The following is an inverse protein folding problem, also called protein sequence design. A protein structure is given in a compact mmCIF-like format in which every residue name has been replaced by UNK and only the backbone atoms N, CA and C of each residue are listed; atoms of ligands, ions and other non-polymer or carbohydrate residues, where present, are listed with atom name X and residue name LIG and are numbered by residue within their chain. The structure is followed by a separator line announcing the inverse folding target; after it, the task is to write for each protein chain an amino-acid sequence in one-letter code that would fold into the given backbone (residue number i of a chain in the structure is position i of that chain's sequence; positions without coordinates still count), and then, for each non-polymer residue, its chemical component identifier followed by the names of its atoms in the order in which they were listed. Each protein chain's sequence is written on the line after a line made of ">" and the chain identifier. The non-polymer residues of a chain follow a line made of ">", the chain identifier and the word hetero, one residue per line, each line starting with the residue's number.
data_IF_002892053453
#
_entry.id   IF_002892053453
#
_cell.length_a   1.000
_cell.length_b   1.000
_cell.length_c   1.000
_cell.angle_alpha   90.00
_cell.angle_beta   90.00
_cell.angle_gamma   90.00
#
_symmetry.space_group_name_H-M   'P 1'
#
loop_
_entity.id
_entity.type
_entity.pdbx_description
1 polymer ?
#
# COMPACT_ATOMS: atom_id res chain seq x y z
N UNK A 1 -15.55 13.86 -14.84
CA UNK A 1 -15.30 12.74 -15.93
C UNK A 1 -13.98 11.50 -15.77
N UNK A 2 -12.90 12.77 -15.45
CA UNK A 2 -11.47 12.11 -15.31
C UNK A 2 -11.10 11.21 -14.06
N UNK A 3 -11.57 11.80 -13.09
CA UNK A 3 -12.05 11.31 -11.83
C UNK A 3 -12.82 10.03 -11.36
N UNK A 4 -14.05 9.52 -11.80
CA UNK A 4 -14.70 8.65 -12.09
C UNK A 4 -13.79 7.02 -13.03
N UNK A 5 -12.50 7.76 -14.43
CA UNK A 5 -12.08 6.72 -14.65
C UNK A 5 -11.19 6.89 -14.10
N UNK A 6 -10.36 7.22 -13.35
CA UNK A 6 -9.10 7.10 -12.24
C UNK A 6 -9.53 6.06 -11.16
N UNK A 7 -10.93 6.55 -10.73
CA UNK A 7 -11.69 5.55 -9.50
C UNK A 7 -12.03 4.09 -9.96
N UNK A 8 -12.07 4.15 -11.73
CA UNK A 8 -12.50 2.71 -11.98
C UNK A 8 -11.32 1.43 -12.10
N UNK A 9 -10.35 2.36 -12.70
CA UNK A 9 -8.61 2.25 -13.66
C UNK A 9 -8.35 1.13 -11.57
N UNK A 10 -8.24 2.04 -10.59
CA UNK A 10 -7.77 1.75 -9.58
C UNK A 10 -8.49 0.65 -8.62
N UNK A 11 -9.96 0.74 -9.28
CA UNK A 11 -10.64 -0.29 -8.39
C UNK A 11 -10.63 -1.70 -8.82
N UNK A 12 -10.47 -1.78 -10.52
CA UNK A 12 -10.02 -2.88 -10.95
C UNK A 12 -8.43 -3.29 -10.93
N UNK A 13 -7.50 -2.56 -11.07
CA UNK A 13 -6.19 -2.74 -10.11
C UNK A 13 -6.29 -3.23 -9.14
N UNK A 14 -7.12 -3.15 -7.99
CA UNK A 14 -7.20 -3.55 -6.88
C UNK A 14 -7.55 -4.68 -6.40
N UNK A 15 -8.91 -4.71 -6.88
CA UNK A 15 -9.78 -6.50 -7.43
C UNK A 15 -8.42 -7.32 -7.86
N UNK A 16 -8.11 -6.84 -9.24
CA UNK A 16 -7.72 -8.07 -10.05
C UNK A 16 -6.77 -8.07 -10.54
N UNK A 17 -5.65 -7.51 -10.28
CA UNK A 17 -4.51 -7.30 -10.97
C UNK A 17 -3.74 -8.59 -10.05
N UNK A 18 -3.63 -8.95 -8.49
CA UNK A 18 -2.79 -9.63 -8.11
C UNK A 18 -3.85 -11.58 -8.71
N UNK A 19 -5.30 -11.30 -8.79
CA UNK A 19 -5.80 -12.28 -9.04
C UNK A 19 -5.53 -12.59 -10.72
N UNK A 20 -5.90 -11.53 -11.41
CA UNK A 20 -5.77 -12.40 -12.69
C UNK A 20 -3.85 -12.85 -13.01
N UNK A 21 -3.01 -11.51 -12.10
CA UNK A 21 -1.52 -12.29 -13.26
C UNK A 21 -0.93 -13.65 -12.43
N UNK A 22 -1.52 -13.39 -11.00
CA UNK A 22 -1.57 -14.98 -10.43
C UNK A 22 -2.21 -16.30 -10.97
N UNK A 23 -3.31 -16.06 -11.00
CA UNK A 23 -4.29 -17.30 -11.97
C UNK A 23 -3.47 -17.37 -13.02
N UNK A 24 -3.15 -16.32 -13.80
CA UNK A 24 -3.24 -16.86 -14.97
C UNK A 24 -1.37 -17.63 -15.13
N UNK A 25 -0.67 -16.55 -14.50
CA UNK A 25 0.60 -17.69 -14.59
C UNK A 25 0.27 -18.94 -14.40
N UNK A 26 -0.33 -19.40 -13.27
CA UNK A 26 -0.52 -20.67 -12.93
C UNK A 26 -1.35 -21.51 -13.82
N UNK A 27 -2.67 -20.98 -14.59
CA UNK A 27 -2.98 -21.49 -15.39
C UNK A 27 -2.29 -21.74 -16.35
N UNK A 28 -1.16 -21.12 -17.12
CA UNK A 28 -0.59 -21.79 -18.38
C UNK A 28 0.52 -22.76 -18.23
N UNK A 29 0.88 -22.62 -16.56
CA UNK A 29 1.96 -23.54 -16.44
C UNK A 29 1.49 -24.56 -16.26
N UNK A 30 0.28 -25.12 -15.42
CA UNK A 30 -0.02 -26.22 -14.92
C UNK A 30 -0.55 -26.93 -16.35
N UNK A 31 -2.05 -25.85 -17.01
CA UNK A 31 -1.83 -26.34 -18.34
C UNK A 31 -0.89 -27.10 -19.15
N UNK A 32 -0.01 -26.58 -18.69
CA UNK A 32 1.50 -26.48 -20.36
C UNK A 32 2.19 -28.36 -19.37
N UNK A 33 2.10 -27.98 -18.35
CA UNK A 33 2.68 -29.16 -17.68
C UNK A 33 1.57 -30.45 -17.88
N UNK A 34 0.59 -30.35 -17.77
CA UNK A 34 -0.87 -31.49 -18.17
C UNK A 34 -0.63 -31.77 -19.77
N UNK A 35 -0.36 -31.43 -20.71
CA UNK A 35 -0.22 -30.93 -21.64
C UNK A 35 1.11 -31.95 -22.35
N UNK A 36 2.41 -31.72 -21.82
CA UNK A 36 3.73 -32.36 -21.77
C UNK A 36 3.36 -33.68 -20.84
N UNK A 37 2.57 -34.39 -19.74
CA UNK A 37 2.00 -35.07 -19.59
C UNK A 37 1.17 -36.28 -20.50
N UNK A 38 0.64 -35.33 -20.76
CA UNK A 38 -0.36 -36.08 -21.78
C UNK A 38 -0.13 -36.61 -23.19
N UNK A 39 1.37 -35.99 -23.60
CA UNK A 39 1.68 -35.93 -24.78
C UNK A 39 3.27 -37.04 -25.35
N UNK A 40 3.67 -37.46 -23.97
CA UNK A 40 4.25 -38.61 -23.81
C UNK A 40 5.47 -38.90 -24.01
N UNK A 41 6.32 -37.41 -24.94
CA UNK A 41 7.53 -37.62 -25.02
C UNK A 41 8.88 -37.45 -24.06
N UNK A 42 8.07 -36.88 -23.13
CA UNK A 42 9.26 -36.53 -21.70
C UNK A 42 9.79 -35.22 -22.12
N UNK A 43 9.86 -34.82 -23.69
CA UNK A 43 10.90 -33.57 -23.93
C UNK A 43 10.36 -32.59 -23.19
N UNK A 44 11.17 -31.81 -22.51
CA UNK A 44 10.90 -30.55 -22.24
C UNK A 44 10.12 -29.74 -23.11
N UNK A 45 8.89 -29.08 -22.97
CA UNK A 45 8.22 -28.35 -24.56
C UNK A 45 8.90 -27.00 -24.04
N UNK A 46 8.48 -26.33 -25.36
CA UNK A 46 9.49 -24.89 -25.74
C UNK A 46 9.43 -23.53 -25.15
N UNK A 47 8.10 -23.72 -23.90
CA UNK A 47 7.78 -22.79 -22.57
C UNK A 47 8.19 -23.36 -21.26
N UNK A 48 8.41 -24.39 -21.23
CA UNK A 48 9.26 -25.03 -19.80
C UNK A 48 10.70 -24.85 -19.80
N UNK A 49 11.47 -24.87 -21.05
CA UNK A 49 12.76 -24.90 -21.51
C UNK A 49 13.30 -22.82 -21.55
N UNK A 50 12.09 -22.60 -21.59
CA UNK A 50 12.33 -20.67 -21.76
C UNK A 50 12.03 -20.30 -20.28
N UNK A 51 11.21 -20.92 -19.22
CA UNK A 51 11.17 -20.88 -17.69
C UNK A 51 12.12 -21.31 -17.58
N UNK A 52 12.94 -22.34 -17.11
CA UNK A 52 14.34 -22.82 -17.16
C UNK A 52 14.86 -21.91 -17.57
N UNK A 53 15.48 -21.33 -18.98
CA UNK A 53 16.59 -20.38 -19.10
C UNK A 53 16.67 -19.21 -18.75
N UNK A 54 14.96 -18.59 -18.48
CA UNK A 54 15.12 -17.40 -18.10
C UNK A 54 15.70 -17.51 -16.24
N UNK A 55 15.47 -18.37 -15.66
CA UNK A 55 16.06 -19.12 -14.20
C UNK A 55 17.23 -19.21 -14.31
N UNK A 56 17.87 -19.74 -14.64
CA UNK A 56 18.97 -20.26 -14.71
C UNK A 56 19.92 -18.82 -15.29
N UNK A 57 19.25 -17.92 -16.00
CA UNK A 57 19.82 -16.67 -16.14
C UNK A 57 19.92 -15.36 -15.90
N UNK A 58 18.57 -15.37 -15.34
CA UNK A 58 18.34 -14.16 -14.17
C UNK A 58 18.08 -14.46 -12.85
N UNK A 59 17.52 -15.25 -12.59
CA UNK A 59 17.33 -16.14 -11.46
C UNK A 59 18.50 -16.94 -10.32
N UNK A 60 18.55 -17.53 -10.59
CA UNK A 60 19.85 -18.29 -10.06
C UNK A 60 21.06 -17.74 -9.53
N UNK A 61 21.30 -16.65 -10.95
CA UNK A 61 22.69 -15.95 -10.04
C UNK A 61 22.32 -15.17 -9.16
N UNK A 62 21.48 -14.80 -9.31
CA UNK A 62 21.11 -13.44 -8.33
C UNK A 62 19.82 -13.74 -7.19
N UNK A 63 20.01 -15.04 -6.71
CA UNK A 63 19.42 -15.35 -5.93
C UNK A 63 19.14 -14.57 -4.75
N UNK A 64 20.65 -14.19 -3.64
CA UNK A 64 20.96 -13.18 -2.80
C UNK A 64 20.44 -11.90 -3.23
N UNK A 65 20.78 -11.41 -4.77
CA UNK A 65 20.19 -10.16 -4.56
C UNK A 65 18.75 -10.15 -4.17
N UNK A 66 17.80 -10.98 -4.81
CA UNK A 66 16.39 -10.97 -4.91
C UNK A 66 15.90 -10.95 -3.32
N UNK A 67 16.53 -12.39 -2.84
CA UNK A 67 16.62 -12.33 -1.28
C UNK A 67 16.91 -10.56 -0.57
N UNK A 68 17.73 -9.79 -0.84
CA UNK A 68 18.13 -8.68 0.12
C UNK A 68 16.99 -7.89 -0.40
N UNK A 69 16.06 -7.66 -1.53
CA UNK A 69 15.85 -7.03 -1.95
C UNK A 69 14.15 -7.11 -1.52
N UNK A 70 13.58 -8.56 -1.18
CA UNK A 70 12.56 -9.07 -0.43
C UNK A 70 12.64 -8.59 1.30
N UNK A 71 13.70 -8.44 1.71
CA UNK A 71 14.47 -8.15 3.09
C UNK A 71 14.34 -6.56 3.02
N UNK A 72 14.71 -5.82 2.17
CA UNK A 72 14.44 -4.54 1.77
C UNK A 72 12.70 -3.79 2.50
N UNK A 73 12.02 -4.78 1.14
CA UNK A 73 10.47 -4.64 1.61
C UNK A 73 9.85 -5.24 2.58
N UNK A 74 10.65 -6.09 3.16
CA UNK A 74 9.80 -6.09 4.58
C UNK A 74 10.04 -5.21 5.85
N UNK A 75 11.08 -4.50 5.77
CA UNK A 75 11.80 -3.48 6.20
C UNK A 75 10.74 -1.94 6.31
N UNK A 76 10.67 -2.03 4.74
CA UNK A 76 9.50 -0.98 4.60
C UNK A 76 8.00 -0.65 5.04
N UNK A 77 7.93 -2.58 4.95
CA UNK A 77 6.09 -2.54 5.26
C UNK A 77 6.12 -2.66 6.84
N UNK A 78 7.24 -3.29 7.30
CA UNK A 78 6.94 -2.79 9.24
C UNK A 78 7.42 -1.07 9.06
N UNK A 79 7.49 -0.66 8.50
CA UNK A 79 8.46 0.78 8.68
C UNK A 79 6.91 1.42 8.85
N UNK A 80 6.31 1.36 6.97
CA UNK A 80 4.93 1.56 6.82
C UNK A 80 3.71 1.61 8.11
N UNK A 81 3.66 0.40 8.48
CA UNK A 81 2.68 -0.02 9.33
C UNK A 81 2.71 0.38 10.77
N UNK A 82 4.10 0.66 11.21
CA UNK A 82 4.36 1.35 12.56
C UNK A 82 4.11 2.99 12.15
N UNK A 83 4.57 3.72 11.30
CA UNK A 83 3.94 5.02 11.30
C UNK A 83 2.27 4.99 11.33
N UNK A 84 1.55 3.60 10.39
CA UNK A 84 -0.20 4.12 10.46
C UNK A 84 -0.41 3.94 11.57
N UNK A 85 0.23 2.97 12.39
CA UNK A 85 -0.45 2.43 13.64
C UNK A 85 0.70 3.57 14.56
N UNK A 86 1.31 4.00 14.79
CA UNK A 86 2.02 5.49 15.84
C UNK A 86 0.91 6.50 15.84
N UNK A 87 -0.13 6.72 14.43
CA UNK A 87 -0.85 7.90 14.31
C UNK A 87 -1.90 8.22 15.16
N UNK A 88 -1.72 9.06 16.41
CA UNK A 88 -2.83 9.49 17.29
C UNK A 88 -4.14 9.18 16.66
N UNK A 89 -5.38 8.90 17.78
CA UNK A 89 -6.43 9.31 17.14
C UNK A 89 -7.01 10.73 16.26
N UNK A 90 -6.45 11.86 17.14
CA UNK A 90 -6.74 13.03 16.03
C UNK A 90 -5.51 13.47 15.56
N UNK A 91 -4.99 12.88 14.71
CA UNK A 91 -4.12 13.14 13.57
C UNK A 91 -4.52 12.67 12.17
N UNK A 92 -4.38 13.62 11.16
CA UNK A 92 -4.68 13.50 9.87
C UNK A 92 -5.07 12.05 9.01
N UNK A 93 -4.77 11.04 9.89
CA UNK A 93 -4.90 9.89 9.34
C UNK A 93 -6.43 8.92 9.92
N UNK A 94 -6.98 9.64 10.96
CA UNK A 94 -8.13 9.85 11.37
C UNK A 94 -9.45 10.19 10.42
N UNK A 95 -8.87 11.15 9.58
CA UNK A 95 -9.81 11.28 8.26
C UNK A 95 -10.13 10.45 7.39
N UNK A 96 -8.63 9.47 7.23
CA UNK A 96 -9.14 7.87 6.55
C UNK A 96 -10.16 7.04 6.82
N UNK A 97 -11.32 6.61 6.27
CA UNK A 97 -12.47 5.66 6.29
C UNK A 97 -11.57 4.89 7.24
N UNK A 98 -12.02 4.13 7.98
CA UNK A 98 -11.29 2.86 8.59
C UNK A 98 -11.51 2.00 7.50
N UNK A 99 -12.28 1.64 6.44
CA UNK A 99 -12.17 0.51 5.50
C UNK A 99 -11.20 1.38 4.67
N UNK A 100 -11.19 1.70 4.44
CA UNK A 100 -9.64 1.74 3.32
C UNK A 100 -8.32 2.13 4.04
N UNK A 101 -8.26 2.83 5.56
CA UNK A 101 -7.19 2.38 6.03
C UNK A 101 -6.67 0.60 6.18
N UNK A 102 -7.93 -0.10 6.71
CA UNK A 102 -7.81 -1.54 6.60
C UNK A 102 -7.36 -2.33 5.62
N UNK A 103 -8.35 -2.06 4.37
CA UNK A 103 -7.17 -2.49 3.08
C UNK A 103 -5.95 -2.24 2.96
N UNK A 104 -5.21 -0.94 3.20
CA UNK A 104 -4.09 -0.51 3.15
C UNK A 104 -3.45 -2.02 4.11
N UNK A 105 -3.50 -1.85 5.31
CA UNK A 105 -2.71 -2.51 6.08
C UNK A 105 -3.36 -4.14 5.65
N UNK A 106 -4.23 -4.56 5.00
CA UNK A 106 -4.05 -5.65 4.44
C UNK A 106 -3.20 -5.84 3.26
N UNK A 107 -3.07 -5.10 2.48
CA UNK A 107 -2.41 -5.05 1.50
C UNK A 107 -0.85 -5.15 1.89
N UNK A 108 -0.56 -4.23 3.03
CA UNK A 108 0.94 -4.37 3.33
C UNK A 108 1.15 -5.64 3.78
N UNK A 109 0.50 -6.26 5.19
CA UNK A 109 0.55 -7.99 5.35
C UNK A 109 0.43 -8.92 4.39
N UNK A 110 -0.58 -8.93 3.22
CA UNK A 110 0.01 -9.59 2.13
C UNK A 110 1.24 -9.59 1.46
N UNK A 111 1.42 -8.33 1.15
CA UNK A 111 3.07 -8.46 0.44
C UNK A 111 4.17 -8.77 1.52
N UNK A 112 4.03 -8.31 2.80
CA UNK A 112 5.25 -8.84 3.72
C UNK A 112 4.52 -10.44 3.93
N UNK A 113 3.98 -11.51 3.26
CA UNK A 113 3.95 -12.73 3.62
C UNK A 113 4.83 -13.12 2.11
N UNK A 114 4.32 -12.73 0.97
CA UNK A 114 4.94 -12.63 0.28
C UNK A 114 6.83 -12.46 0.29
N UNK A 115 6.85 -11.60 0.39
CA UNK A 115 8.32 -11.11 0.77
C UNK A 115 8.78 -12.02 1.93
N UNK A 116 8.14 -12.35 2.96
CA UNK A 116 8.96 -13.40 3.45
C UNK A 116 8.74 -15.23 2.78
N UNK A 117 7.72 -15.15 2.26
CA UNK A 117 7.91 -16.39 1.66
C UNK A 117 8.74 -16.44 0.56
N UNK A 118 9.41 -15.46 -0.16
CA UNK A 118 10.85 -15.46 -1.15
C UNK A 118 11.89 -15.34 -0.34
N UNK A 119 11.89 -15.32 0.89
CA UNK A 119 13.33 -15.32 2.14
C UNK A 119 13.63 -16.52 2.28
N UNK A 120 12.35 -17.33 2.89
CA UNK A 120 11.97 -18.87 3.72
C UNK A 120 12.77 -19.76 2.43
N UNK A 121 11.89 -19.49 1.44
CA UNK A 121 11.90 -20.31 0.05
C UNK A 121 13.35 -20.42 -0.64
N UNK A 122 13.87 -19.15 -0.74
CA UNK A 122 15.66 -18.92 -0.91
C UNK A 122 16.23 -20.17 -0.12
N UNK A 123 16.23 -20.54 0.97
CA UNK A 123 16.66 -21.67 1.69
C UNK A 123 16.10 -22.95 1.92
N UNK A 124 14.82 -23.15 1.07
CA UNK A 124 14.68 -24.15 0.86
C UNK A 124 14.91 -24.78 -0.57
N UNK A 125 15.25 -24.33 -1.55
CA UNK A 125 15.41 -24.01 -2.37
C UNK A 125 16.36 -25.25 -3.10
N UNK A 126 17.02 -25.11 -2.37
CA UNK A 126 18.36 -26.56 -2.07
C UNK A 126 18.18 -27.85 -1.86
N UNK A 127 16.50 -28.02 -1.44
CA UNK A 127 16.59 -29.58 -1.10
C UNK A 127 15.18 -29.70 -1.95
N UNK A 128 14.86 -28.88 -2.67
CA UNK A 128 13.97 -29.69 -3.78
C UNK A 128 14.94 -30.46 -4.91
N UNK A 129 14.75 -30.90 -5.41
CA UNK A 129 15.02 -31.97 -6.45
C UNK A 129 14.52 -31.68 -8.02
N UNK A 130 13.39 -30.76 -8.23
CA UNK A 130 12.92 -30.49 -9.40
C UNK A 130 13.36 -29.24 -9.56
N UNK A 131 14.11 -28.62 -10.50
CA UNK A 131 13.87 -27.24 -11.24
C UNK A 131 12.97 -26.47 -11.81
N UNK A 132 12.02 -27.54 -12.22
CA UNK A 132 10.67 -26.75 -12.79
C UNK A 132 9.99 -26.16 -11.46
N UNK A 133 9.49 -26.86 -10.28
CA UNK A 133 9.33 -26.70 -9.25
C UNK A 133 9.61 -25.55 -8.28
N UNK A 134 11.09 -25.46 -8.36
CA UNK A 134 12.29 -24.20 -8.23
C UNK A 134 11.48 -23.62 -8.80
N UNK A 135 11.97 -23.32 -10.29
CA UNK A 135 11.56 -21.76 -11.18
C UNK A 135 10.27 -21.24 -10.70
N UNK A 136 9.51 -22.20 -10.83
CA UNK A 136 7.61 -21.75 -10.81
C UNK A 136 7.45 -21.37 -9.70
N UNK A 137 7.71 -21.49 -8.49
CA UNK A 137 7.53 -20.94 -7.49
C UNK A 137 8.03 -19.92 -6.85
N UNK A 138 9.27 -20.15 -7.28
CA UNK A 138 10.53 -18.56 -7.11
C UNK A 138 9.70 -16.91 -8.19
N UNK A 139 9.43 -17.35 -9.54
CA UNK A 139 8.80 -16.93 -10.41
C UNK A 139 7.09 -16.40 -9.58
N UNK A 140 6.29 -17.14 -9.14
CA UNK A 140 5.07 -16.91 -8.82
C UNK A 140 5.39 -15.83 -7.56
N UNK A 141 6.18 -16.33 -6.32
CA UNK A 141 6.32 -15.45 -5.26
C UNK A 141 6.95 -14.02 -5.88
N UNK A 142 7.74 -13.39 -6.53
CA UNK A 142 8.14 -12.82 -7.14
C UNK A 142 7.19 -11.48 -7.97
N UNK A 143 6.43 -12.60 -8.72
CA UNK A 143 5.45 -11.29 -9.37
C UNK A 143 4.24 -11.08 -8.44
N UNK A 144 3.57 -12.11 -7.19
CA UNK A 144 3.13 -11.80 -6.33
C UNK A 144 3.81 -10.42 -5.57
N UNK A 145 4.94 -11.02 -5.36
CA UNK A 145 5.30 -9.65 -3.97
C UNK A 145 5.69 -8.34 -5.59
N UNK A 146 6.10 -8.05 -6.04
CA UNK A 146 5.85 -6.84 -6.84
C UNK A 146 4.47 -6.77 -7.36
N UNK A 147 3.46 -7.79 -7.42
CA UNK A 147 1.68 -7.05 -7.96
C UNK A 147 1.41 -6.57 -6.75
N UNK A 148 1.92 -6.81 -5.96
CA UNK A 148 1.28 -6.00 -4.55
C UNK A 148 2.04 -4.96 -3.51
N UNK A 149 3.28 -4.98 -4.18
CA UNK A 149 3.62 -3.80 -3.69
C UNK A 149 3.18 -2.45 -4.91
N UNK A 150 3.50 -2.80 -5.68
CA UNK A 150 2.72 -1.98 -7.19
C UNK A 150 1.05 -1.72 -6.88
N UNK A 151 0.36 -2.61 -6.19
CA UNK A 151 -0.86 -2.44 -5.75
C UNK A 151 -0.94 -1.21 -4.91
N UNK A 152 0.12 -1.52 -3.51
CA UNK A 152 -0.02 -0.58 -2.25
C UNK A 152 0.34 0.84 -2.73
N UNK A 153 1.46 0.78 -3.58
CA UNK A 153 1.46 2.22 -3.72
C UNK A 153 0.99 2.91 -4.76
N UNK A 154 -0.13 2.28 -5.94
CA UNK A 154 -0.85 2.77 -6.22
C UNK A 154 -2.53 3.35 -5.59
N UNK A 155 -2.63 2.45 -4.90
CA UNK A 155 -3.32 3.02 -3.57
C UNK A 155 -3.36 4.18 -2.53
N UNK A 156 -1.83 3.59 -2.39
CA UNK A 156 -1.43 4.85 -1.63
C UNK A 156 -1.12 6.45 -2.16
N UNK A 157 -0.91 5.94 -3.32
CA UNK A 157 -1.13 7.80 -3.95
C UNK A 157 -2.26 7.74 -4.56
N UNK A 158 -3.21 7.29 -4.69
CA UNK A 158 -4.49 7.51 -4.69
C UNK A 158 -5.47 8.30 -3.32
N UNK A 159 -5.21 7.49 -2.46
CA UNK A 159 -5.82 7.98 -1.03
C UNK A 159 -5.23 9.46 -1.06
N UNK A 160 -3.39 9.36 -0.89
CA UNK A 160 -2.87 11.07 -0.97
C UNK A 160 -3.05 11.81 -1.89
N UNK A 161 -3.80 11.61 -2.80
CA UNK A 161 -4.11 12.68 -3.61
C UNK A 161 -5.89 13.28 -3.64
N UNK A 162 -6.24 12.27 -3.12
CA UNK A 162 -7.51 12.78 -3.05
C UNK A 162 -8.11 13.51 -1.58
N UNK A 163 -7.45 12.87 -0.84
CA UNK A 163 -7.42 12.96 1.02
C UNK A 163 -6.60 14.34 1.92
N UNK A 164 -5.14 14.43 0.62
CA UNK A 164 -4.74 15.45 0.77
C UNK A 164 -5.06 17.36 0.39
N UNK A 165 -5.90 16.98 -0.91
CA UNK A 165 -6.85 17.86 -1.17
C UNK A 165 -8.04 18.71 -0.22
N UNK A 166 -8.42 17.65 0.38
CA UNK A 166 -9.97 17.47 1.36
C UNK A 166 -9.35 18.14 2.63
N UNK A 167 -7.83 17.69 2.88
CA UNK A 167 -7.21 17.81 4.52
C UNK A 167 -6.84 19.34 4.48
N UNK A 168 -6.52 20.31 2.95
CA UNK A 168 -5.88 21.18 2.67
C UNK A 168 -7.36 22.11 3.41
N UNK A 169 -8.79 21.80 2.31
CA UNK A 169 -9.42 22.61 2.69
C UNK A 169 -10.23 22.45 3.75
N UNK A 170 -9.79 21.69 4.43
CA UNK A 170 -10.43 21.52 6.11
C UNK A 170 -9.69 22.24 7.24
N UNK A 171 -8.23 22.40 6.94
CA UNK A 171 -6.93 23.05 7.88
C UNK A 171 -7.50 24.81 7.11
N UNK A 172 -7.66 24.75 6.67
CA UNK A 172 -8.29 26.24 5.88
C UNK A 172 -9.51 26.60 6.54
N UNK A 173 -10.21 26.03 6.70
CA UNK A 173 -11.82 26.07 7.30
C UNK A 173 -11.38 26.23 8.89
N UNK A 174 -10.85 25.03 9.36
CA UNK A 174 -10.22 25.12 10.49
C UNK A 174 -9.75 26.66 11.35
N UNK A 175 -8.76 26.73 10.58
CA UNK A 175 -7.96 28.51 10.67
C UNK A 175 -8.60 29.50 10.39
N UNK A 176 -9.58 29.21 9.96
CA UNK A 176 -10.63 30.34 9.00
C UNK A 176 -11.52 30.78 10.74
N UNK A 177 -11.80 29.69 11.26
CA UNK A 177 -12.72 29.49 12.50
C UNK A 177 -12.39 29.75 13.95
N UNK A 178 -10.73 29.66 13.96
CA UNK A 178 -10.06 30.47 14.98
C UNK A 178 -10.10 31.25 15.04
N UNK A 179 -9.16 31.70 13.63
CA UNK A 179 -9.10 33.96 13.46
C UNK A 179 -10.53 34.31 13.96
N UNK A 180 -11.78 33.67 13.59
CA UNK A 180 -12.96 34.03 13.83
C UNK A 180 -13.30 34.23 15.42
N UNK A 181 -13.12 33.20 16.01
CA UNK A 181 -12.97 32.70 17.32
C UNK A 181 -12.12 33.60 18.54
N UNK A 182 -11.06 33.56 17.87
CA UNK A 182 -10.11 35.25 18.71
C UNK A 182 -10.61 36.58 18.48
N UNK A 183 -10.97 36.51 17.05
CA UNK A 183 -12.18 38.01 16.88
C UNK A 183 -12.92 38.17 18.23
N UNK A 184 -13.67 37.20 17.72
CA UNK A 184 -15.07 37.53 18.65
C UNK A 184 -14.67 37.47 20.34
N UNK A 185 -13.53 36.87 20.83
CA UNK A 185 -12.55 37.19 21.97
C UNK A 185 -12.08 38.01 22.29
N UNK A 186 -11.76 39.00 21.62
CA UNK A 186 -11.21 40.05 21.65
C UNK A 186 -11.91 41.09 21.82
N UNK A 187 -13.15 41.06 20.79
CA UNK A 187 -14.27 41.79 20.93
C UNK A 187 -15.01 41.67 21.93
N UNK A 188 -15.15 40.41 22.58
CA UNK A 188 -15.83 40.27 24.12
C UNK A 188 -14.73 41.13 25.02
N UNK A 189 -13.55 40.52 24.89
CA UNK A 189 -12.61 41.32 26.36
C UNK A 189 -12.79 43.24 25.86
N UNK A 190 -12.58 43.75 24.70
CA UNK A 190 -13.19 45.16 24.88
C UNK A 190 -13.86 45.72 25.07
N UNK A 191 -15.44 45.03 24.68
CA UNK A 191 -16.73 45.23 25.60
C UNK A 191 -16.63 44.99 26.88
N UNK A 192 -16.12 44.00 26.95
CA UNK A 192 -15.97 44.13 28.67
C UNK A 192 -15.39 45.22 29.75
N UNK A 193 -14.43 45.35 28.65
CA UNK A 193 -13.14 46.91 29.23
C UNK A 193 -14.06 48.41 29.36
N UNK A 194 -14.97 47.97 27.77
CA UNK A 194 -15.65 49.61 27.93
C UNK A 194 -17.02 49.55 29.05
N UNK A 195 -17.27 48.32 29.66
CA UNK A 195 -18.52 48.49 30.39
C UNK A 195 -17.86 48.79 31.86
N UNK A 196 -16.83 47.99 32.20
CA UNK A 196 -16.18 48.48 33.39
C UNK A 196 -15.71 49.87 33.79
N UNK A 197 -14.96 50.47 32.38
CA UNK A 197 -14.80 51.80 32.38
C UNK A 197 -16.02 53.23 32.90
N UNK A 198 -17.16 52.62 32.35
CA UNK A 198 -18.22 53.57 32.12
C UNK A 198 -18.72 53.22 33.88
N UNK A 199 -18.93 51.85 34.19
CA UNK A 199 -18.74 52.03 35.88
C UNK A 199 -18.14 52.29 36.90
N UNK A 200 -16.79 52.60 36.54
CA UNK A 200 -15.87 53.61 37.38
C UNK A 200 -16.31 54.97 37.04
N UNK A 201 -16.37 55.15 35.88
CA UNK A 201 -16.68 56.32 35.95
C UNK A 201 -18.35 56.84 36.76
N UNK A 202 -19.41 56.29 36.46
CA UNK A 202 -20.32 56.57 36.78
C UNK A 202 -20.65 56.74 38.54
N UNK A 203 -19.59 55.39 39.14
CA UNK A 203 -19.20 55.37 40.38
C UNK A 203 -18.19 56.40 41.32
N UNK A 204 -17.92 57.03 40.21
CA UNK A 204 -16.85 58.30 41.20
C UNK A 204 -17.83 60.16 40.55
N UNK A 205 -18.83 59.60 40.21
CA UNK A 205 -19.64 60.88 39.38
C UNK A 205 -20.73 61.39 40.87
N UNK A 206 -20.68 60.43 41.92
CA UNK A 206 -21.60 60.59 42.84
C UNK A 206 -20.99 61.05 43.80
#
# INVERSE_FOLDING_TARGET
>A
MKEILIGLFAMIIEKWLLKITCTLFTLIFCINKLFTMFYNNGEPNSLELGLYNYYDILIQPNIGTITTVASIFIGIYITVITVIGGIKVNSVMALISENDLGKIVSFIITGLIYAFAIVFYSFITEIITSNFVQAFFYFLFLIAMLSTALRFGINLCLIYTYEFKKLTENLEAERKELEKNQYIMSRLESYLEDVESERLRNSNSE
#
